data_IF_460114120800
#
_entry.id   IF_460114120800
#
_cell.length_a   1.000
_cell.length_b   1.000
_cell.length_c   1.000
_cell.angle_alpha   90.00
_cell.angle_beta   90.00
_cell.angle_gamma   90.00
#
_symmetry.space_group_name_H-M   'P 1'
#
loop_
_entity.id
_entity.type
_entity.pdbx_description
1 polymer ?
#
# COMPACT_ATOMS: atom_id res chain seq x y z
N UNK A 1 11.51 3.70 -8.32
CA UNK A 1 11.11 5.34 -8.40
C UNK A 1 9.92 5.46 -8.25
N UNK A 2 9.81 6.28 -7.55
CA UNK A 2 8.25 7.36 -7.04
C UNK A 2 7.01 7.61 -8.37
N UNK A 3 7.56 8.06 -9.29
CA UNK A 3 6.99 8.51 -10.63
C UNK A 3 7.01 7.16 -11.63
N UNK A 4 5.72 6.76 -12.47
CA UNK A 4 5.39 5.64 -13.80
C UNK A 4 5.36 7.18 -14.78
N UNK A 5 6.10 6.96 -15.74
CA UNK A 5 5.81 8.32 -16.93
C UNK A 5 4.63 7.17 -17.91
N UNK A 6 3.54 7.57 -18.27
CA UNK A 6 2.87 6.45 -19.18
C UNK A 6 2.98 7.86 -20.25
N UNK A 7 2.56 7.70 -21.29
CA UNK A 7 2.21 8.19 -23.02
C UNK A 7 1.35 9.80 -21.99
N UNK A 8 1.77 10.87 -22.36
CA UNK A 8 1.34 11.93 -21.71
C UNK A 8 1.07 12.05 -20.29
N UNK A 9 1.42 11.19 -19.68
CA UNK A 9 1.06 10.94 -18.01
C UNK A 9 2.08 10.98 -17.09
N UNK A 10 2.16 11.17 -15.99
CA UNK A 10 2.97 11.26 -15.04
C UNK A 10 2.33 10.69 -13.70
N UNK A 11 2.68 9.16 -13.10
CA UNK A 11 1.73 9.09 -12.43
C UNK A 11 2.70 9.10 -10.98
N UNK A 12 2.14 9.51 -9.55
CA UNK A 12 2.76 10.41 -8.46
C UNK A 12 1.96 9.32 -7.39
N UNK A 13 2.65 8.49 -6.70
CA UNK A 13 1.94 8.28 -5.54
C UNK A 13 1.20 9.39 -4.34
N UNK A 14 0.36 9.17 -4.04
CA UNK A 14 -0.63 9.75 -2.89
C UNK A 14 -0.15 9.82 -1.47
N UNK A 15 0.14 8.10 -1.14
CA UNK A 15 -0.29 7.98 0.15
C UNK A 15 0.79 6.31 0.18
N UNK A 16 1.24 6.29 1.65
CA UNK A 16 1.51 4.62 1.73
C UNK A 16 0.52 4.26 2.27
N UNK A 17 0.30 3.18 2.45
CA UNK A 17 -0.25 2.02 3.53
C UNK A 17 0.25 1.32 4.28
N UNK A 18 -0.01 1.65 5.41
CA UNK A 18 0.96 0.94 6.32
C UNK A 18 0.13 -0.59 6.78
N UNK A 19 0.69 -1.91 6.87
CA UNK A 19 0.03 -2.70 7.36
C UNK A 19 0.99 -3.31 8.59
N UNK A 20 0.44 -3.47 9.84
CA UNK A 20 0.73 -3.89 11.22
C UNK A 20 0.59 -5.55 11.08
N UNK A 21 1.25 -6.05 11.56
CA UNK A 21 1.19 -8.05 11.55
C UNK A 21 -0.46 -8.18 12.48
N UNK A 22 -0.92 -9.51 12.21
CA UNK A 22 -1.89 -9.79 13.16
C UNK A 22 -1.54 -10.05 14.66
N UNK A 23 -2.65 -9.10 15.58
CA UNK A 23 -2.51 -9.29 17.08
C UNK A 23 -3.43 -10.09 17.73
N UNK A 24 -2.72 -11.26 18.35
CA UNK A 24 -3.35 -12.36 18.80
C UNK A 24 -4.24 -11.32 20.13
N UNK A 25 -4.28 -10.13 20.40
CA UNK A 25 -4.54 -9.25 21.60
C UNK A 25 -5.78 -8.51 20.83
N UNK A 26 -6.53 -8.02 21.94
CA UNK A 26 -7.97 -7.19 21.73
C UNK A 26 -8.33 -6.18 22.51
N UNK A 27 -8.67 -4.92 22.10
CA UNK A 27 -9.24 -3.93 23.57
C UNK A 27 -7.75 -3.46 23.83
N UNK A 28 -7.40 -3.03 24.54
CA UNK A 28 -6.41 -1.91 25.29
C UNK A 28 -4.62 -2.30 24.64
N UNK A 29 -5.03 -3.32 24.48
CA UNK A 29 -3.53 -3.58 23.80
C UNK A 29 -3.37 -3.44 22.59
N UNK A 30 -4.81 -4.02 21.76
CA UNK A 30 -4.25 -3.74 20.36
C UNK A 30 -4.15 -2.13 20.34
N UNK A 31 -5.04 -1.00 21.18
CA UNK A 31 -5.12 0.25 21.07
C UNK A 31 -3.24 0.69 21.61
N UNK A 32 -3.11 0.16 22.34
CA UNK A 32 -1.85 0.51 23.09
C UNK A 32 -0.46 0.45 22.08
N UNK A 33 -0.86 -0.77 20.86
CA UNK A 33 0.34 -0.78 19.96
C UNK A 33 -0.01 -0.13 18.61
N UNK A 34 -0.97 0.20 18.21
CA UNK A 34 -1.23 1.04 17.23
C UNK A 34 -1.12 2.33 17.70
N UNK A 35 -1.45 3.01 18.78
CA UNK A 35 -0.69 4.35 19.42
C UNK A 35 0.54 4.37 19.20
N UNK A 36 1.36 3.27 19.69
CA UNK A 36 2.92 3.01 19.80
C UNK A 36 3.42 3.39 18.57
N UNK A 37 2.67 2.63 17.60
CA UNK A 37 3.21 2.37 16.05
C UNK A 37 3.20 3.91 15.29
N UNK A 38 1.82 4.42 15.69
CA UNK A 38 1.87 5.78 15.20
C UNK A 38 2.42 6.72 15.36
N UNK A 39 2.91 6.93 16.76
CA UNK A 39 3.50 8.10 17.31
C UNK A 39 5.19 7.48 16.77
N UNK A 40 5.74 6.56 16.99
CA UNK A 40 6.96 5.85 16.14
C UNK A 40 6.99 6.58 14.99
N UNK A 41 5.96 5.85 14.00
CA UNK A 41 6.02 6.45 12.64
C UNK A 41 6.15 8.25 12.62
N UNK A 42 5.23 8.95 13.20
CA UNK A 42 5.42 10.58 13.54
C UNK A 42 6.32 11.09 13.84
N UNK A 43 7.57 10.69 14.61
CA UNK A 43 8.71 10.87 15.07
C UNK A 43 9.49 10.87 14.25
N UNK A 44 9.95 9.42 13.61
CA UNK A 44 10.90 9.13 12.58
C UNK A 44 10.49 9.91 11.18
N UNK A 45 9.47 10.41 11.02
CA UNK A 45 8.92 11.26 9.64
C UNK A 45 8.53 12.77 9.98
N UNK A 46 9.14 13.09 11.42
CA UNK A 46 8.82 14.39 11.90
C UNK A 46 10.24 15.56 10.98
N UNK A 47 10.98 14.74 10.10
CA UNK A 47 11.78 15.82 9.56
C UNK A 47 10.90 16.10 7.92
N UNK A 48 10.32 15.37 7.88
CA UNK A 48 9.18 15.89 6.76
C UNK A 48 7.71 16.16 7.22
N UNK A 49 7.54 17.82 7.17
CA UNK A 49 6.28 18.61 7.93
C UNK A 49 5.32 18.29 7.02
N UNK A 50 6.03 18.28 5.69
CA UNK A 50 4.62 18.02 5.00
C UNK A 50 3.24 16.63 4.85
N UNK A 51 4.47 15.49 5.61
CA UNK A 51 3.97 14.05 5.56
C UNK A 51 2.46 14.02 7.24
N UNK A 52 1.50 13.36 6.65
CA UNK A 52 0.69 13.05 7.19
C UNK A 52 0.20 11.91 7.79
N UNK A 53 0.16 11.49 9.04
CA UNK A 53 0.18 10.12 9.41
C UNK A 53 -1.44 9.82 10.31
N UNK A 54 -2.07 8.78 9.90
CA UNK A 54 -3.28 8.50 10.39
C UNK A 54 -3.57 6.98 10.78
N UNK A 55 -3.91 6.91 11.76
CA UNK A 55 -4.56 5.22 11.29
C UNK A 55 -5.88 5.20 11.64
N UNK A 56 -6.18 3.70 10.94
CA UNK A 56 -7.66 3.51 11.25
C UNK A 56 -7.68 2.65 11.71
N UNK A 57 -8.70 1.52 11.98
CA UNK A 57 -8.89 0.38 12.63
C UNK A 57 -7.77 -0.95 12.04
N UNK A 58 -7.23 -1.18 10.96
CA UNK A 58 -7.18 -1.74 10.00
C UNK A 58 -5.65 -1.70 9.30
N UNK A 59 -5.41 -0.16 9.31
CA UNK A 59 -4.00 0.11 8.82
C UNK A 59 -3.91 1.28 9.07
N UNK A 60 -2.24 1.78 8.85
CA UNK A 60 -2.14 3.41 9.09
C UNK A 60 -1.83 3.48 7.44
N UNK A 61 -1.70 5.37 7.42
CA UNK A 61 -2.06 5.57 6.40
C UNK A 61 -1.01 6.86 6.27
N UNK A 62 -0.42 7.11 4.98
CA UNK A 62 1.07 8.19 5.50
C UNK A 62 0.46 8.81 4.27
N UNK A 63 0.49 9.99 4.07
CA UNK A 63 0.00 11.41 2.75
C UNK A 63 0.78 11.65 2.75
N UNK A 64 1.86 11.66 1.82
CA UNK A 64 2.79 11.92 1.27
C UNK A 64 2.95 13.47 0.96
N UNK A 65 1.43 14.11 0.42
CA UNK A 65 1.39 15.98 0.36
C UNK A 65 2.69 15.90 -0.55
N UNK A 66 2.97 15.71 -1.23
CA UNK A 66 4.27 16.09 -2.27
C UNK A 66 5.88 15.56 -1.86
N UNK A 67 5.46 15.06 -0.84
CA UNK A 67 7.23 14.28 -0.56
C UNK A 67 7.71 13.29 -1.25
N UNK A 68 8.59 13.21 -1.33
CA UNK A 68 9.46 11.92 -2.06
C UNK A 68 8.60 10.27 -1.07
N UNK A 69 8.22 9.89 -1.97
CA UNK A 69 7.87 8.29 -1.62
C UNK A 69 9.41 7.95 -1.20
N UNK A 70 10.36 7.68 -1.79
CA UNK A 70 11.96 6.72 -1.72
C UNK A 70 12.11 7.49 -0.13
N UNK A 71 12.03 8.72 0.10
CA UNK A 71 12.56 9.09 0.97
C UNK A 71 11.95 9.05 2.68
N UNK A 72 10.48 8.77 2.24
CA UNK A 72 9.73 8.25 3.22
C UNK A 72 10.39 6.73 3.73
N UNK A 73 9.73 6.03 2.24
CA UNK A 73 9.77 4.66 1.97
C UNK A 73 11.27 3.86 3.11
N UNK A 74 12.17 4.55 2.96
CA UNK A 74 13.81 4.28 3.95
C UNK A 74 13.35 4.28 4.79
N UNK A 75 12.85 5.33 5.46
CA UNK A 75 12.19 5.35 6.69
C UNK A 75 11.75 4.59 7.41
N UNK A 76 10.59 4.11 6.54
CA UNK A 76 9.48 3.07 7.23
C UNK A 76 10.29 1.47 7.09
N UNK A 77 11.25 1.36 6.33
CA UNK A 77 11.83 -0.11 6.33
C UNK A 77 12.25 -0.52 7.84
N UNK A 78 12.52 0.47 8.59
CA UNK A 78 13.51 0.61 9.95
C UNK A 78 12.77 0.12 11.03
N UNK A 79 11.24 0.40 11.12
CA UNK A 79 10.43 0.61 12.09
C UNK A 79 10.22 -0.65 12.67
N UNK A 80 10.33 -0.84 13.50
CA UNK A 80 9.73 -2.26 14.22
C UNK A 80 7.83 -2.16 14.32
N UNK A 81 7.47 -2.84 14.22
CA UNK A 81 5.89 -3.17 13.91
C UNK A 81 5.12 -2.79 12.51
N UNK A 82 5.71 -2.16 11.71
CA UNK A 82 5.76 -2.53 10.18
C UNK A 82 6.10 -3.91 9.93
N UNK A 83 4.44 -4.06 9.51
CA UNK A 83 4.48 -5.89 8.60
C UNK A 83 5.33 -5.44 7.19
N UNK A 84 4.31 -4.73 6.56
CA UNK A 84 4.46 -4.30 5.02
C UNK A 84 4.10 -2.44 4.82
N UNK A 85 4.22 -1.80 3.88
CA UNK A 85 3.44 -0.71 3.31
C UNK A 85 3.44 -0.96 1.61
N UNK A 86 2.60 -0.74 1.38
CA UNK A 86 2.30 -0.13 -0.35
C UNK A 86 2.01 2.08 -0.37
N UNK A 87 2.47 1.87 -1.19
CA UNK A 87 2.45 2.84 -2.27
C UNK A 87 1.27 2.87 -2.75
N UNK A 88 0.75 4.08 -2.78
CA UNK A 88 -0.69 4.13 -3.69
C UNK A 88 -0.57 5.07 -4.46
N UNK A 89 -1.63 5.53 -5.81
CA UNK A 89 -1.89 6.15 -6.34
C UNK A 89 -3.80 6.26 -6.30
N UNK A 90 -3.83 7.84 -6.16
CA UNK A 90 -5.16 8.32 -5.99
C UNK A 90 -5.73 8.95 -7.19
N UNK A 91 -7.26 8.59 -7.60
CA UNK A 91 -7.67 8.81 -8.68
C UNK A 91 -9.25 9.11 -8.59
N UNK A 92 -9.78 9.67 -9.18
CA UNK A 92 -11.66 10.39 -9.21
C UNK A 92 -12.08 8.92 -9.70
N UNK A 93 -13.20 8.78 -8.80
CA UNK A 93 -14.06 7.22 -9.16
C UNK A 93 -14.84 7.49 -9.92
N UNK A 94 -14.17 7.66 -10.96
CA UNK A 94 -14.78 7.08 -12.68
C UNK A 94 -13.78 5.84 -13.46
N UNK A 95 -15.23 5.32 -14.05
CA UNK A 95 -14.70 3.96 -14.88
C UNK A 95 -13.35 4.53 -15.68
N UNK A 96 -13.74 5.05 -17.06
CA UNK A 96 -12.34 6.01 -17.87
C UNK A 96 -11.65 6.42 -17.11
N UNK A 97 -11.58 7.24 -16.17
CA UNK A 97 -10.48 7.52 -15.61
C UNK A 97 -9.57 6.17 -15.10
N UNK A 98 -10.05 5.38 -14.09
CA UNK A 98 -9.70 3.89 -13.71
C UNK A 98 -8.75 3.56 -15.08
N UNK A 99 -9.76 2.83 -15.77
CA UNK A 99 -9.22 2.50 -17.44
C UNK A 99 -7.94 2.86 -17.79
N UNK A 100 -7.99 4.10 -17.96
CA UNK A 100 -6.90 4.86 -18.49
C UNK A 100 -5.30 4.37 -17.42
N UNK A 101 -5.79 4.68 -15.70
CA UNK A 101 -4.95 4.70 -15.34
C UNK A 101 -4.14 3.10 -14.99
N UNK A 102 -5.05 2.01 -15.02
CA UNK A 102 -4.29 0.86 -15.21
C UNK A 102 -3.51 0.54 -16.43
N UNK A 103 -4.35 1.58 -17.28
CA UNK A 103 -3.26 1.03 -18.60
C UNK A 103 -2.29 1.48 -18.67
N UNK A 104 -1.75 3.10 -18.19
CA UNK A 104 -0.86 3.52 -17.50
C UNK A 104 -0.20 3.02 -16.79
N UNK A 105 -0.66 2.50 -15.39
CA UNK A 105 0.23 1.40 -14.51
C UNK A 105 1.05 0.33 -15.37
N UNK A 106 0.29 -0.73 -16.50
CA UNK A 106 0.73 -1.69 -16.56
C UNK A 106 1.87 -1.40 -17.38
N UNK A 107 1.34 -0.33 -18.74
CA UNK A 107 2.33 -0.30 -19.38
C UNK A 107 3.53 0.02 -19.22
N UNK A 108 3.89 1.16 -18.25
CA UNK A 108 5.43 1.50 -17.40
C UNK A 108 5.78 0.13 -16.46
N UNK A 109 5.21 -0.75 -16.27
CA UNK A 109 5.50 -2.45 -15.65
C UNK A 109 5.89 -3.23 -16.91
N UNK A 110 5.44 -3.24 -17.96
CA UNK A 110 5.36 -4.18 -18.48
C UNK A 110 6.81 -4.86 -19.49
N UNK A 111 6.87 -5.93 -19.21
CA UNK A 111 8.08 -6.70 -19.84
C UNK A 111 7.46 -8.04 -20.64
N UNK A 112 8.72 -8.56 -21.13
CA UNK A 112 8.22 -9.94 -21.98
C UNK A 112 7.77 -10.93 -20.94
N UNK A 113 6.70 -11.39 -20.98
CA UNK A 113 5.94 -12.96 -20.36
C UNK A 113 5.32 -12.52 -18.96
N UNK A 114 5.34 -11.25 -18.13
CA UNK A 114 5.09 -10.40 -17.42
C UNK A 114 3.18 -11.17 -17.54
N UNK A 115 3.06 -11.41 -16.00
CA UNK A 115 1.43 -12.06 -15.85
C UNK A 115 1.18 -10.28 -14.77
N UNK A 116 -0.68 -10.71 -14.65
CA UNK A 116 -1.25 -9.77 -13.87
C UNK A 116 -2.69 -10.26 -13.40
N UNK A 117 -2.99 -9.74 -12.72
CA UNK A 117 -4.03 -9.83 -12.19
C UNK A 117 -4.77 -8.35 -11.32
N UNK A 118 -6.03 -8.25 -11.26
CA UNK A 118 -6.92 -6.96 -11.26
C UNK A 118 -7.72 -7.81 -9.47
N UNK A 119 -7.78 -7.24 -8.41
CA UNK A 119 -8.19 -7.04 -7.21
C UNK A 119 -8.73 -6.27 -7.01
N UNK A 120 -10.24 -6.05 -7.63
CA UNK A 120 -10.94 -4.64 -7.22
C UNK A 120 -11.64 -5.20 -5.45
N UNK A 121 -12.00 -4.16 -4.50
CA UNK A 121 -12.62 -4.04 -3.64
C UNK A 121 -13.28 -2.74 -3.37
N UNK A 122 -14.74 -2.88 -2.73
CA UNK A 122 -15.31 -1.89 -3.05
C UNK A 122 -15.80 -1.41 -1.20
N UNK A 123 -15.62 -0.14 -0.50
CA UNK A 123 -16.36 -0.02 0.42
C UNK A 123 -17.71 1.06 0.03
N UNK A 124 -17.31 1.67 -0.87
CA UNK A 124 -18.88 2.89 -1.59
C UNK A 124 -19.46 1.82 -2.15
N UNK A 125 -20.57 0.60 -2.16
CA UNK A 125 -21.60 0.27 -2.31
C UNK A 125 -23.02 0.69 -3.30
N UNK A 126 -22.37 2.10 -3.86
CA UNK A 126 -23.18 3.09 -4.68
C UNK A 126 -22.13 3.46 -5.72
N UNK A 127 -21.18 2.48 -6.02
CA UNK A 127 -19.68 2.69 -7.02
C UNK A 127 -20.81 2.20 -8.30
N UNK A 128 -21.07 2.51 -9.49
CA UNK A 128 -22.11 1.57 -10.92
C UNK A 128 -21.27 0.41 -11.05
N UNK A 129 -19.83 0.11 -10.50
CA UNK A 129 -19.74 -1.38 -10.96
C UNK A 129 -19.20 -1.72 -9.21
N UNK A 130 -19.71 -2.87 -9.03
CA UNK A 130 -18.95 -4.32 -8.14
C UNK A 130 -17.70 -4.65 -8.37
N UNK A 131 -16.95 -5.74 -7.87
CA UNK A 131 -15.70 -5.64 -7.17
C UNK A 131 -15.64 -6.84 -8.50
N UNK A 132 -16.54 -7.51 -8.96
CA UNK A 132 -15.89 -8.63 -10.06
C UNK A 132 -16.11 -7.99 -11.52
N UNK A 133 -17.47 -6.98 -11.43
CA UNK A 133 -17.69 -5.97 -12.55
C UNK A 133 -16.02 -4.83 -13.04
N UNK A 134 -15.70 -4.66 -11.77
CA UNK A 134 -14.57 -3.69 -11.89
C UNK A 134 -12.85 -4.80 -12.94
N UNK A 135 -13.16 -5.68 -11.82
CA UNK A 135 -11.88 -6.95 -11.98
C UNK A 135 -12.15 -6.97 -13.76
N UNK A 136 -13.00 -7.63 -14.47
CA UNK A 136 -13.39 -7.68 -15.69
C UNK A 136 -12.95 -6.30 -16.75
N UNK A 137 -13.12 -5.30 -16.06
CA UNK A 137 -13.57 -4.19 -16.97
C UNK A 137 -12.07 -3.32 -17.00
N UNK A 138 -11.46 -3.55 -15.70
CA UNK A 138 -9.79 -2.97 -15.50
C UNK A 138 -9.10 -4.45 -16.30
N UNK A 139 -9.31 -5.31 -15.85
CA UNK A 139 -8.62 -6.65 -16.66
C UNK A 139 -8.60 -6.26 -18.22
N UNK A 140 -9.92 -6.34 -18.87
CA UNK A 140 -10.12 -5.80 -20.37
C UNK A 140 -9.29 -4.53 -20.63
N UNK A 141 -9.36 -3.29 -20.39
CA UNK A 141 -8.67 -2.33 -20.22
C UNK A 141 -6.88 -2.50 -20.62
N UNK A 142 -6.73 -3.01 -19.82
CA UNK A 142 -4.97 -3.41 -19.75
C UNK A 142 -4.94 -4.18 -21.33
N UNK A 143 -5.56 -5.66 -21.65
CA UNK A 143 -5.83 -6.21 -22.53
C UNK A 143 -5.70 -5.00 -24.10
N UNK A 144 -6.43 -3.90 -24.31
CA UNK A 144 -6.61 -2.86 -25.17
C UNK A 144 -5.13 -2.55 -25.69
N UNK A 145 -4.34 -2.19 -24.54
CA UNK A 145 -3.08 -1.89 -24.88
C UNK A 145 -1.72 -2.82 -24.65
N UNK A 146 -1.83 -3.82 -24.22
CA UNK A 146 -0.89 -4.70 -23.42
C UNK A 146 -2.14 -5.81 -24.66
N UNK A 147 -2.24 -6.67 -25.63
CA UNK A 147 -2.64 -7.45 -26.26
C UNK A 147 -2.35 -8.81 -25.57
N UNK A 148 -0.49 -9.09 -25.33
CA UNK A 148 -0.08 -10.31 -25.47
C UNK A 148 0.16 -10.58 -24.04
N UNK A 149 0.22 -9.57 -22.79
CA UNK A 149 0.14 -9.94 -21.56
C UNK A 149 -1.09 -10.79 -21.37
N UNK A 150 -0.32 -11.41 -20.18
CA UNK A 150 -1.13 -12.78 -19.57
C UNK A 150 -1.82 -12.61 -17.99
N UNK A 151 -3.13 -12.82 -17.77
CA UNK A 151 -3.79 -12.71 -16.87
C UNK A 151 -3.13 -14.28 -16.15
N UNK A 152 -3.05 -13.84 -14.63
CA UNK A 152 -2.30 -15.26 -13.93
C UNK A 152 -3.21 -15.25 -12.21
N UNK A 153 -4.26 -15.69 -11.80
CA UNK A 153 -5.32 -15.56 -10.67
C UNK A 153 -4.05 -16.23 -9.37
N UNK A 154 -3.09 -16.99 -9.63
CA UNK A 154 -2.16 -17.33 -8.94
C UNK A 154 -0.36 -17.22 -8.59
N UNK A 155 -0.18 -16.49 -7.54
CA UNK A 155 0.84 -15.74 -7.89
C UNK A 155 1.51 -14.78 -9.26
N UNK A 156 0.51 -13.98 -9.46
CA UNK A 156 0.95 -13.05 -10.60
C UNK A 156 1.93 -11.93 -10.44
N UNK A 157 3.05 -11.67 -11.54
CA UNK A 157 4.12 -11.08 -11.15
C UNK A 157 3.57 -9.98 -10.80
N UNK A 158 2.29 -9.04 -11.27
CA UNK A 158 1.35 -8.34 -10.71
C UNK A 158 0.06 -7.92 -10.17
N UNK A 159 -0.35 -7.89 -9.19
CA UNK A 159 -1.76 -7.66 -8.40
C UNK A 159 -1.85 -6.55 -8.37
N UNK A 160 -2.78 -6.10 -9.41
CA UNK A 160 -3.14 -4.50 -9.27
C UNK A 160 -4.25 -4.36 -8.45
N UNK A 161 -4.35 -3.67 -7.33
CA UNK A 161 -5.46 -3.80 -5.86
C UNK A 161 -6.15 -2.40 -6.71
N UNK A 162 -7.14 -1.98 -6.42
CA UNK A 162 -8.15 -1.28 -6.85
C UNK A 162 -8.87 -1.36 -5.62
N UNK A 163 -8.98 -0.21 -5.19
CA UNK A 163 -9.84 0.31 -4.08
C UNK A 163 -10.92 1.37 -4.13
N UNK A 164 -12.41 1.21 -4.19
CA UNK A 164 -12.99 2.12 -4.49
C UNK A 164 -13.92 2.56 -2.71
N UNK A 165 -13.41 3.84 -2.46
CA UNK A 165 -13.74 4.40 -1.01
C UNK A 165 -15.05 5.21 -1.30
N UNK A 166 -15.22 5.79 -0.54
CA UNK A 166 -16.52 6.76 -0.41
C UNK A 166 -15.88 8.35 -0.98
N UNK A 167 -14.81 8.44 -0.78
CA UNK A 167 -13.64 10.00 -1.53
C UNK A 167 -13.18 9.84 -2.63
N UNK A 168 -13.06 8.50 -3.43
CA UNK A 168 -11.66 8.43 -3.82
C UNK A 168 -11.09 6.95 -4.34
N UNK A 169 -10.88 6.34 -5.70
CA UNK A 169 -9.93 5.37 -6.07
C UNK A 169 -8.62 5.41 -5.85
N UNK A 170 -8.29 4.24 -5.53
CA UNK A 170 -6.98 3.96 -5.06
C UNK A 170 -6.14 2.85 -5.23
N UNK A 171 -5.29 2.55 -6.36
CA UNK A 171 -4.39 1.71 -6.97
C UNK A 171 -3.35 1.36 -6.18
N UNK A 172 -2.84 0.30 -5.87
CA UNK A 172 -1.63 -0.29 -5.63
C UNK A 172 -1.30 -1.31 -6.35
N UNK A 173 0.33 -1.71 -6.41
CA UNK A 173 0.63 -3.10 -7.27
C UNK A 173 1.98 -3.11 -6.01
N UNK A 174 2.67 -2.87 -5.80
CA UNK A 174 3.41 -2.80 -5.05
C UNK A 174 3.10 -3.11 -3.39
N UNK A 175 4.11 -4.20 -2.78
CA UNK A 175 4.18 -4.43 -1.44
C UNK A 175 5.01 -4.79 -0.81
N UNK A 176 6.03 -3.86 0.07
CA UNK A 176 7.61 -3.88 0.53
C UNK A 176 7.36 -4.25 1.86
N UNK A 177 8.10 -5.11 2.61
CA UNK A 177 8.27 -5.75 3.34
C UNK A 177 8.86 -4.89 5.03
N UNK A 178 8.54 -4.54 5.63
CA UNK A 178 8.83 -4.05 6.78
C UNK A 178 9.50 -4.83 8.02
N UNK A 179 10.00 -4.11 8.98
CA UNK A 179 10.91 -4.68 9.75
C UNK A 179 10.30 -5.64 10.59
N UNK A 180 8.43 -5.56 10.78
CA UNK A 180 7.88 -6.42 11.73
C UNK A 180 7.71 -6.51 12.94
N UNK A 181 7.66 -7.55 13.88
CA UNK A 181 7.86 -7.31 15.42
C UNK A 181 6.85 -6.49 15.87
N UNK A 182 7.92 -6.29 17.31
CA UNK A 182 6.64 -4.99 17.87
C UNK A 182 6.84 -3.62 17.80
N UNK A 183 6.72 -2.35 18.20
CA UNK A 183 7.02 -0.99 17.57
C UNK A 183 7.80 -1.04 19.44
N UNK A 184 8.97 -0.17 19.41
CA UNK A 184 9.49 0.14 20.45
C UNK A 184 8.61 0.98 21.05
N UNK A 185 9.11 0.41 22.88
CA UNK A 185 8.66 0.85 23.75
C UNK A 185 7.15 0.39 24.16
N UNK A 186 6.27 -0.53 23.00
CA UNK A 186 5.20 -0.83 23.26
C UNK A 186 4.85 -2.14 24.48
N UNK A 187 6.65 -3.29 24.11
CA UNK A 187 6.12 -4.23 25.13
C UNK A 187 6.92 -3.82 26.36
N UNK A 188 7.18 -4.51 27.39
CA UNK A 188 8.07 -4.60 28.92
C UNK A 188 9.63 -5.18 28.29
N UNK A 189 10.45 -5.01 29.37
CA UNK A 189 11.77 -4.88 29.05
C UNK A 189 12.11 -6.57 28.43
N UNK A 190 11.65 -7.31 29.29
CA UNK A 190 11.56 -8.59 28.43
C UNK A 190 11.23 -9.21 26.88
N UNK A 191 9.85 -8.36 26.55
CA UNK A 191 9.58 -8.72 24.95
C UNK A 191 10.58 -8.06 24.10
N UNK A 192 11.26 -6.42 24.74
CA UNK A 192 11.87 -6.61 23.50
C UNK A 192 13.70 -7.23 23.57
N UNK A 193 13.62 -7.78 24.67
CA UNK A 193 14.77 -8.57 24.39
C UNK A 193 14.43 -10.09 23.70
N UNK A 194 13.32 -10.55 23.85
CA UNK A 194 13.29 -11.67 23.21
C UNK A 194 12.63 -11.34 21.42
N UNK A 195 12.12 -9.92 20.81
CA UNK A 195 12.73 -9.96 19.71
C UNK A 195 13.94 -9.64 19.31
N UNK A 196 14.84 -8.99 20.10
CA UNK A 196 15.91 -8.46 19.58
C UNK A 196 16.79 -9.99 20.01
N UNK A 197 16.88 -11.02 20.35
CA UNK A 197 17.59 -12.20 20.57
C UNK A 197 16.89 -13.24 19.70
N UNK A 198 16.26 -12.92 19.00
CA UNK A 198 15.74 -13.61 17.79
C UNK A 198 16.29 -12.81 16.56
N UNK A 199 16.35 -12.91 16.98
CA UNK A 199 16.80 -11.86 15.93
C UNK A 199 16.92 -11.49 15.67
N UNK A 200 16.85 -11.02 16.54
CA UNK A 200 17.28 -10.63 16.75
C UNK A 200 18.08 -10.10 16.79
N UNK A 201 18.37 -10.25 16.37
CA UNK A 201 19.07 -10.03 16.62
C UNK A 201 19.35 -9.61 15.98
N UNK A 202 19.32 -9.05 15.92
CA UNK A 202 19.16 -8.78 15.66
C UNK A 202 19.33 -8.54 16.24
N UNK A 203 19.48 -7.87 16.30
CA UNK A 203 19.22 -7.67 16.81
C UNK A 203 19.22 -7.37 16.60
#
# INVERSE_FOLDING_TARGET
>A
NSHLKGKGMTLTYSEIMVRYGELSTKGKNRMRFINKLRNNIKDVLSIHPEVKVTFDRDRGHIYLNGTDYELVAESLKQIFGIQAFSPVYKFEKDVEVLKKAVQDIMTGLYRDRLTFKVTAKRSDHDFVLDSRELNLTLGNAVFDVLPDIKAQMKGPDVNLKVEIRAEAAYISHEEIKGAGGLPVGTAGKGMLMLSGGIDSPVA
#
